data_IF_706718197148
#
_entry.id   IF_706718197148
#
_cell.length_a   1.000
_cell.length_b   1.000
_cell.length_c   1.000
_cell.angle_alpha   90.00
_cell.angle_beta   90.00
_cell.angle_gamma   90.00
#
_symmetry.space_group_name_H-M   'P 1'
#
loop_
_entity.id
_entity.type
_entity.pdbx_description
1 polymer ?
#
# COMPACT_ATOMS: atom_id res chain seq x y z
N UNK A 1 -6.73 -15.58 20.85
CA UNK A 1 -7.37 -14.33 20.76
C UNK A 1 -5.98 -13.54 20.46
N UNK A 2 -5.41 -13.88 21.13
CA UNK A 2 -4.01 -12.93 21.30
C UNK A 2 -3.19 -13.25 20.16
N UNK A 3 -3.10 -14.00 18.99
CA UNK A 3 -2.76 -14.33 17.29
C UNK A 3 -3.79 -13.26 16.74
N UNK A 4 -4.73 -13.40 17.12
CA UNK A 4 -5.52 -12.76 15.85
C UNK A 4 -5.64 -10.98 16.47
N UNK A 5 -5.19 -10.67 17.63
CA UNK A 5 -4.48 -9.06 17.83
C UNK A 5 -3.75 -8.57 17.51
N UNK A 6 -2.59 -9.47 17.55
CA UNK A 6 -1.14 -9.02 16.92
C UNK A 6 -1.14 -9.41 15.11
N UNK A 7 -2.47 -10.21 14.60
CA UNK A 7 -1.93 -10.53 13.61
C UNK A 7 -3.08 -9.02 12.96
N UNK A 8 -3.96 -8.62 13.33
CA UNK A 8 -4.77 -7.19 13.06
C UNK A 8 -3.99 -6.24 13.42
N UNK A 9 -3.15 -6.05 14.11
CA UNK A 9 -2.26 -4.39 14.63
C UNK A 9 -1.20 -4.63 13.14
N UNK A 10 -0.60 -6.33 13.58
CA UNK A 10 0.47 -6.15 11.69
C UNK A 10 -0.36 -5.88 10.64
N UNK A 11 -1.54 -6.26 10.35
CA UNK A 11 -2.47 -5.57 9.17
C UNK A 11 -2.97 -4.32 8.81
N UNK A 12 -3.22 -3.83 10.08
CA UNK A 12 -3.47 -2.48 10.39
C UNK A 12 -2.28 -1.30 9.59
N UNK A 13 -1.11 -1.64 10.51
CA UNK A 13 0.29 -0.93 10.20
C UNK A 13 0.63 -1.23 8.78
N UNK A 14 0.55 -2.47 8.07
CA UNK A 14 1.25 -2.59 7.01
C UNK A 14 0.08 -2.16 6.33
N UNK A 15 -1.48 -2.02 6.31
CA UNK A 15 -2.53 -1.15 5.30
C UNK A 15 -2.13 0.13 5.36
N UNK A 16 -1.61 0.53 6.44
CA UNK A 16 -1.58 2.45 6.75
C UNK A 16 0.19 2.92 5.93
N UNK A 17 0.97 1.89 5.93
CA UNK A 17 2.12 2.15 5.39
C UNK A 17 2.25 1.84 3.53
N UNK A 18 1.07 1.05 3.38
CA UNK A 18 1.21 0.53 1.95
C UNK A 18 0.18 1.28 1.49
N UNK A 19 -0.70 1.97 2.01
CA UNK A 19 -1.79 2.80 1.45
C UNK A 19 -1.96 4.47 1.38
N UNK A 20 -1.27 4.79 2.64
CA UNK A 20 -1.40 6.14 3.36
C UNK A 20 -1.19 7.42 1.76
N UNK A 21 0.02 6.76 1.17
CA UNK A 21 0.42 7.45 0.29
C UNK A 21 -0.47 7.59 -1.37
N UNK A 22 -1.31 6.67 -0.81
CA UNK A 22 -2.67 6.76 -2.21
C UNK A 22 -3.66 7.78 -2.35
N UNK A 23 -3.85 8.39 -1.06
CA UNK A 23 -4.51 9.19 -0.76
C UNK A 23 -4.28 10.93 -1.93
N UNK A 24 -3.03 11.04 -2.02
CA UNK A 24 -2.48 12.01 -3.15
C UNK A 24 -3.07 11.86 -4.35
N UNK A 25 -2.98 10.85 -4.91
CA UNK A 25 -3.22 10.66 -6.36
C UNK A 25 -4.75 10.51 -6.19
N UNK A 26 -5.17 9.63 -5.10
CA UNK A 26 -6.62 9.50 -5.12
C UNK A 26 -7.59 10.88 -4.86
N UNK A 27 -7.03 11.35 -4.28
CA UNK A 27 -7.38 12.92 -3.77
C UNK A 27 -7.36 13.46 -5.22
N UNK A 28 -5.86 13.73 -5.78
CA UNK A 28 -5.98 14.26 -6.99
C UNK A 28 -7.42 14.18 -8.25
N UNK A 29 -7.46 12.37 -8.63
CA UNK A 29 -8.35 11.70 -9.57
C UNK A 29 -9.65 12.05 -8.94
N UNK A 30 -10.09 12.07 -7.64
CA UNK A 30 -11.21 12.55 -7.36
C UNK A 30 -11.87 14.02 -7.66
N UNK A 31 -10.65 14.99 -7.57
CA UNK A 31 -10.71 16.33 -8.04
C UNK A 31 -11.29 16.55 -9.13
N UNK A 32 -10.62 15.42 -10.09
CA UNK A 32 -11.15 15.66 -11.70
C UNK A 32 -11.76 14.67 -12.80
N UNK A 33 -12.75 14.62 -11.85
CA UNK A 33 -14.33 13.90 -11.41
C UNK A 33 -14.98 14.68 -12.68
N UNK A 34 -15.36 14.13 -13.82
CA UNK A 34 -16.01 14.20 -14.65
C UNK A 34 -17.54 13.92 -15.38
N UNK A 35 -18.19 14.00 -16.30
CA UNK A 35 -19.24 12.88 -17.27
C UNK A 35 -18.86 11.95 -17.87
N UNK A 36 -17.31 11.19 -18.12
CA UNK A 36 -16.57 10.65 -18.59
C UNK A 36 -15.39 9.54 -17.68
N UNK A 37 -15.37 10.65 -17.01
CA UNK A 37 -14.08 10.30 -15.71
C UNK A 37 -15.08 9.70 -14.14
N UNK A 38 -15.65 8.72 -14.09
CA UNK A 38 -16.41 9.16 -12.77
C UNK A 38 -16.09 8.25 -11.71
N UNK A 39 -16.31 8.44 -10.01
CA UNK A 39 -16.01 8.36 -9.32
C UNK A 39 -15.63 6.08 -9.04
N UNK A 40 -16.74 5.83 -9.70
CA UNK A 40 -16.74 4.11 -10.02
C UNK A 40 -15.30 3.64 -10.80
N UNK A 41 -15.02 4.70 -11.85
CA UNK A 41 -13.40 4.17 -12.83
C UNK A 41 -11.96 4.17 -11.45
N UNK A 42 -12.91 4.81 -10.17
CA UNK A 42 -10.91 5.43 -9.74
C UNK A 42 -11.02 3.96 -8.62
N UNK A 43 -12.50 4.00 -8.10
CA UNK A 43 -12.34 3.32 -7.04
C UNK A 43 -12.24 1.23 -7.40
N UNK A 44 -12.83 1.10 -8.76
CA UNK A 44 -12.29 0.10 -9.42
C UNK A 44 -11.22 -0.12 -9.52
N UNK A 45 -10.69 0.64 -10.50
CA UNK A 45 -8.98 0.84 -10.71
C UNK A 45 -7.95 0.82 -10.08
N UNK A 46 -8.60 1.77 -8.62
CA UNK A 46 -7.89 1.52 -7.33
C UNK A 46 -8.08 -0.18 -6.86
N UNK A 47 -9.00 -0.70 -6.80
CA UNK A 47 -9.45 -1.85 -5.97
C UNK A 47 -8.05 -3.17 -7.51
N UNK A 48 -8.28 -2.87 -8.52
CA UNK A 48 -7.53 -3.72 -9.64
C UNK A 48 -5.89 -3.38 -9.81
N UNK A 49 -5.24 -2.26 -9.28
CA UNK A 49 -4.31 -2.00 -8.91
C UNK A 49 -3.86 -2.45 -8.14
N UNK A 50 -4.02 -2.57 -6.92
CA UNK A 50 -4.01 -3.20 -5.32
C UNK A 50 -3.96 -4.50 -6.03
N UNK A 51 -5.09 -5.43 -6.33
CA UNK A 51 -5.29 -7.01 -6.29
C UNK A 51 -3.85 -7.07 -7.64
N UNK A 52 -2.98 -6.35 -8.33
CA UNK A 52 -1.95 -6.41 -9.32
C UNK A 52 -0.50 -6.63 -8.36
N UNK A 53 -0.50 -5.84 -7.44
CA UNK A 53 0.58 -5.34 -6.31
C UNK A 53 0.64 -6.41 -5.32
N UNK A 54 -0.43 -6.89 -5.06
CA UNK A 54 -1.13 -8.26 -4.12
C UNK A 54 -0.47 -9.50 -4.41
N UNK A 55 -0.99 -10.12 -6.24
CA UNK A 55 -0.24 -11.01 -6.83
C UNK A 55 1.11 -10.66 -7.15
N UNK A 56 1.47 -9.37 -7.13
CA UNK A 56 3.02 -9.47 -7.62
C UNK A 56 3.64 -9.99 -6.05
N UNK A 57 3.23 -9.96 -5.29
CA UNK A 57 3.80 -9.86 -3.59
C UNK A 57 4.08 -11.37 -3.06
N UNK A 58 3.06 -12.38 -3.71
CA UNK A 58 2.41 -13.82 -3.30
C UNK A 58 4.11 -14.61 -3.66
N UNK A 59 4.77 -14.63 -4.64
CA UNK A 59 5.58 -15.29 -4.36
C UNK A 59 7.17 -15.05 -3.27
N UNK A 60 6.65 -13.27 -2.57
CA UNK A 60 6.91 -13.99 -1.31
C UNK A 60 6.72 -14.69 -0.09
N UNK A 61 5.70 -14.99 -0.14
CA UNK A 61 4.63 -15.89 1.24
C UNK A 61 5.38 -17.65 0.28
N UNK A 62 5.36 -17.63 -0.87
CA UNK A 62 5.57 -19.46 -1.29
C UNK A 62 7.40 -19.32 -1.01
N UNK A 63 7.70 -18.40 -1.07
CA UNK A 63 9.37 -17.67 -0.41
C UNK A 63 9.26 -18.42 0.92
N UNK A 64 8.44 -17.85 1.70
CA UNK A 64 8.38 -18.19 3.05
C UNK A 64 8.11 -19.69 3.75
N UNK A 65 7.62 -20.66 2.90
CA UNK A 65 7.11 -21.62 2.64
C UNK A 65 8.53 -22.62 2.77
N UNK A 66 9.43 -22.18 1.59
CA UNK A 66 11.13 -22.92 1.52
C UNK A 66 11.92 -22.54 2.52
N UNK A 67 11.98 -21.09 2.72
CA UNK A 67 12.89 -20.43 3.36
C UNK A 67 13.01 -21.35 4.94
N UNK A 68 14.02 -20.96 5.66
CA UNK A 68 13.91 -20.78 6.88
C UNK A 68 13.61 -19.67 7.92
N UNK A 69 12.91 -20.07 8.88
CA UNK A 69 12.44 -18.62 9.28
C UNK A 69 13.76 -17.48 9.58
N UNK A 70 14.60 -18.17 10.27
CA UNK A 70 15.23 -16.88 10.57
C UNK A 70 15.81 -16.31 9.25
N UNK A 71 15.84 -15.96 8.38
CA UNK A 71 16.22 -15.97 7.04
C UNK A 71 15.25 -14.95 5.98
N UNK A 72 14.08 -15.17 6.47
CA UNK A 72 12.51 -14.95 6.40
C UNK A 72 12.81 -13.37 6.76
N UNK A 73 13.24 -13.87 8.46
CA UNK A 73 13.49 -12.75 8.78
C UNK A 73 14.32 -11.24 8.48
N UNK A 74 15.45 -11.52 7.71
CA UNK A 74 16.21 -10.38 6.98
C UNK A 74 15.85 -9.92 5.87
N UNK A 75 14.48 -10.14 5.34
CA UNK A 75 13.51 -9.41 4.43
C UNK A 75 13.31 -8.06 5.18
N UNK A 76 12.75 -8.46 6.40
CA UNK A 76 12.17 -6.99 7.30
C UNK A 76 13.05 -6.39 7.30
N UNK A 77 14.57 -5.87 6.88
CA UNK A 77 15.35 -5.32 6.73
C UNK A 77 14.43 -4.09 5.58
N UNK A 78 13.85 -4.73 3.98
CA UNK A 78 13.22 -3.69 3.43
C UNK A 78 12.47 -2.73 3.93
N UNK A 79 11.51 -2.90 4.51
CA UNK A 79 10.85 -2.29 5.31
C UNK A 79 11.41 -1.18 6.07
N UNK A 80 12.47 -1.46 6.68
CA UNK A 80 13.52 -0.34 7.70
C UNK A 80 14.26 0.78 6.24
N UNK A 81 14.55 0.20 5.15
CA UNK A 81 15.35 0.73 4.22
C UNK A 81 14.40 2.09 3.76
N UNK A 82 13.45 1.16 3.43
CA UNK A 82 12.34 2.07 2.66
C UNK A 82 11.98 3.46 4.01
N UNK A 83 11.48 3.31 5.40
CA UNK A 83 11.55 4.05 5.56
C UNK A 83 12.08 5.01 6.54
N UNK A 84 13.51 4.81 6.73
CA UNK A 84 14.67 5.31 6.51
C UNK A 84 15.05 6.35 5.67
N UNK A 85 14.85 5.48 4.07
CA UNK A 85 15.04 6.44 3.32
C UNK A 85 13.82 7.66 2.63
N UNK A 86 12.33 7.42 3.17
CA UNK A 86 11.47 8.47 3.59
C UNK A 86 11.88 9.37 4.63
N UNK A 87 12.73 9.22 5.96
CA UNK A 87 13.43 10.21 6.68
C UNK A 87 13.77 11.27 6.15
N UNK A 88 14.84 10.63 5.02
CA UNK A 88 16.44 11.27 4.70
C UNK A 88 15.20 12.38 3.52
N UNK A 89 14.63 11.32 2.32
CA UNK A 89 14.08 12.40 1.42
C UNK A 89 13.22 12.82 1.69
N UNK A 90 13.35 14.16 2.19
CA UNK A 90 11.69 15.25 2.86
C UNK A 90 11.42 15.89 1.31
N UNK A 91 12.00 15.76 0.34
CA UNK A 91 11.34 16.84 -0.49
C UNK A 91 11.20 16.18 -2.31
N UNK A 92 11.56 15.07 -2.66
CA UNK A 92 11.60 15.18 -3.28
C UNK A 92 10.26 14.06 -4.47
N UNK A 93 9.89 13.26 -3.76
CA UNK A 93 8.23 12.12 -3.88
C UNK A 93 7.08 13.23 -4.70
N UNK A 94 7.33 14.21 -4.26
CA UNK A 94 5.90 15.09 -4.48
C UNK A 94 5.47 15.91 -5.97
N UNK A 95 6.63 16.10 -6.62
CA UNK A 95 6.78 16.31 -8.15
C UNK A 95 6.48 15.20 -9.29
N UNK A 96 6.82 14.10 -8.55
CA UNK A 96 6.58 12.72 -9.77
C UNK A 96 5.29 12.08 -9.66
N UNK A 97 4.90 12.07 -8.60
CA UNK A 97 3.36 11.19 -8.52
C UNK A 97 2.22 12.53 -9.26
N UNK A 98 2.62 13.95 -8.96
CA UNK A 98 1.60 14.63 -9.10
C UNK A 98 1.82 14.67 -10.89
N UNK A 99 3.03 14.81 -11.17
CA UNK A 99 3.43 14.69 -12.84
C UNK A 99 3.01 13.73 -13.84
N UNK A 100 3.28 12.58 -13.45
CA UNK A 100 2.12 11.02 -13.92
C UNK A 100 0.74 11.35 -13.77
N UNK A 101 0.08 11.80 -12.41
CA UNK A 101 -1.39 11.69 -12.36
C UNK A 101 -2.01 13.06 -13.47
N UNK A 102 -1.13 13.91 -13.82
CA UNK A 102 -1.30 14.76 -15.25
C UNK A 102 -1.28 14.65 -16.41
N UNK A 103 -0.18 14.08 -16.41
CA UNK A 103 -0.32 13.52 -18.14
C UNK A 103 -0.98 12.70 -18.45
N UNK A 104 -1.65 11.59 -17.19
CA UNK A 104 -2.65 10.88 -18.06
C UNK A 104 -4.05 11.36 -17.76
N UNK A 105 -4.35 12.46 -17.72
CA UNK A 105 -5.84 12.70 -17.85
C UNK A 105 -5.83 13.70 -18.92
N UNK A 106 -5.33 14.41 -20.06
CA UNK A 106 -5.25 14.87 -20.71
C UNK A 106 -5.75 14.13 -22.46
N UNK A 107 -6.07 12.73 -22.45
CA UNK A 107 -6.46 12.49 -23.12
C UNK A 107 -7.76 11.35 -23.18
N UNK A 108 -8.82 11.63 -23.63
CA UNK A 108 -9.76 11.04 -24.03
C UNK A 108 -11.73 11.94 -24.28
N UNK A 109 -11.66 11.99 -25.14
CA UNK A 109 -13.36 12.26 -25.61
C UNK A 109 -13.68 10.74 -26.30
N UNK A 110 -14.22 10.20 -25.13
CA UNK A 110 -15.42 8.87 -25.91
C UNK A 110 -16.55 8.75 -25.39
N UNK A 111 -17.55 8.61 -26.42
CA UNK A 111 -19.06 8.92 -26.36
C UNK A 111 -19.83 7.95 -25.35
N UNK A 112 -20.77 8.26 -24.67
CA UNK A 112 -21.75 8.17 -23.43
C UNK A 112 -22.40 7.03 -23.55
N UNK A 113 -22.01 6.05 -22.91
CA UNK A 113 -23.23 4.84 -22.37
C UNK A 113 -22.89 4.31 -21.00
N UNK A 114 -24.41 4.11 -20.67
CA UNK A 114 -24.43 3.48 -19.17
C UNK A 114 -23.91 2.48 -18.92
N UNK A 115 -22.47 2.15 -18.49
CA UNK A 115 -21.39 0.89 -18.34
C UNK A 115 -22.27 0.12 -17.56
N UNK A 116 -22.37 -1.20 -17.54
CA UNK A 116 -22.35 -2.18 -16.53
C UNK A 116 -21.65 -1.92 -15.42
N UNK A 117 -20.52 -2.81 -14.56
CA UNK A 117 -19.68 -2.72 -13.56
C UNK A 117 -18.56 -3.59 -14.38
N UNK A 118 -18.82 -5.22 -15.01
CA UNK A 118 -17.89 -5.51 -15.84
C UNK A 118 -17.39 -4.54 -17.33
N UNK A 119 -18.38 -3.81 -18.02
CA UNK A 119 -17.64 -2.49 -18.77
C UNK A 119 -16.89 -1.81 -18.31
N UNK A 120 -17.63 -1.47 -17.20
CA UNK A 120 -16.07 -0.36 -16.39
C UNK A 120 -14.86 -0.94 -16.03
N UNK A 121 -14.07 -2.45 -16.09
CA UNK A 121 -13.42 -3.08 -15.68
C UNK A 121 -12.31 -2.62 -17.05
N UNK A 122 -13.34 -2.62 -18.28
CA UNK A 122 -12.87 -2.71 -19.51
C UNK A 122 -12.65 -1.39 -20.00
N UNK A 123 -12.66 -0.30 -19.21
CA UNK A 123 -12.57 0.91 -19.89
C UNK A 123 -11.42 1.78 -19.32
N UNK A 124 -10.83 2.94 -20.51
CA UNK A 124 -9.42 2.66 -21.15
C UNK A 124 -9.30 3.84 -19.47
N UNK A 125 -10.40 4.83 -18.70
CA UNK A 125 -10.10 5.24 -17.40
C UNK A 125 -9.58 4.74 -16.35
N UNK A 126 -10.50 3.43 -16.19
CA UNK A 126 -10.10 2.21 -14.99
C UNK A 126 -8.60 2.14 -14.84
N UNK A 127 -8.17 1.66 -16.49
CA UNK A 127 -6.75 1.31 -16.71
C UNK A 127 -5.90 1.99 -16.14
N UNK A 128 -5.66 3.51 -16.17
CA UNK A 128 -5.46 4.67 -16.22
C UNK A 128 -4.87 4.40 -14.84
N UNK A 129 -6.09 4.32 -14.05
CA UNK A 129 -6.15 4.21 -12.73
C UNK A 129 -5.27 3.66 -12.00
N UNK A 130 -5.61 2.06 -12.60
CA UNK A 130 -4.47 0.83 -11.82
C UNK A 130 -3.10 0.82 -12.18
N UNK A 131 -2.83 1.72 -13.14
CA UNK A 131 -1.42 1.98 -13.62
C UNK A 131 -0.56 2.70 -12.82
N UNK A 132 -1.79 3.73 -12.40
CA UNK A 132 -1.20 4.69 -11.31
C UNK A 132 -0.68 3.95 -10.32
N UNK A 133 -1.80 3.18 -9.81
CA UNK A 133 -1.70 2.66 -8.65
C UNK A 133 -0.71 1.40 -8.25
N UNK A 134 -0.76 1.13 -9.70
CA UNK A 134 0.81 -0.29 -9.66
C UNK A 134 2.38 1.05 -9.71
N UNK A 135 2.29 1.92 -10.65
CA UNK A 135 3.44 2.82 -10.29
C UNK A 135 3.66 3.17 -8.99
N UNK A 136 2.67 3.92 -8.33
CA UNK A 136 2.44 4.51 -6.91
C UNK A 136 3.02 2.83 -6.17
N UNK A 137 2.59 1.89 -6.31
CA UNK A 137 2.54 0.94 -5.13
C UNK A 137 4.02 -0.16 -5.29
N UNK A 138 4.31 0.44 -6.11
CA UNK A 138 6.17 -0.77 -7.13
C UNK A 138 6.73 -0.39 -5.31
N UNK A 139 7.13 0.66 -4.27
CA UNK A 139 7.37 0.29 -3.17
C UNK A 139 6.83 -0.51 -2.18
N UNK A 140 5.53 -0.61 -2.30
CA UNK A 140 4.56 -1.28 -1.55
C UNK A 140 4.99 -2.72 -1.55
N UNK A 141 5.81 -3.31 -2.60
CA UNK A 141 5.75 -4.82 -3.01
C UNK A 141 7.02 -4.63 -2.30
N UNK A 142 8.27 -4.53 -1.83
CA UNK A 142 9.14 -4.26 -0.83
C UNK A 142 8.64 -4.47 0.75
N UNK A 143 7.55 -3.67 1.01
CA UNK A 143 6.78 -4.22 1.99
C UNK A 143 6.09 -5.40 2.31
N UNK A 144 5.01 -5.91 1.39
CA UNK A 144 4.37 -6.71 1.36
C UNK A 144 5.16 -8.22 1.04
N UNK A 145 6.16 -8.10 0.21
CA UNK A 145 7.06 -10.03 0.20
C UNK A 145 7.53 -10.24 1.54
N UNK A 146 8.57 -9.49 2.38
CA UNK A 146 8.60 -9.81 3.69
C UNK A 146 7.39 -10.07 4.58
N UNK A 147 6.36 -9.11 4.91
CA UNK A 147 5.22 -9.46 5.27
C UNK A 147 4.59 -10.93 4.85
N UNK A 148 4.56 -11.56 3.53
CA UNK A 148 3.73 -12.21 3.40
C UNK A 148 4.74 -13.75 3.59
N UNK A 149 6.17 -13.50 3.41
CA UNK A 149 7.08 -14.33 3.57
C UNK A 149 7.12 -15.13 5.42
N UNK A 150 6.91 -14.08 5.88
CA UNK A 150 6.64 -14.14 7.48
C UNK A 150 4.99 -14.60 7.76
N UNK A 151 4.32 -14.83 7.04
CA UNK A 151 2.98 -15.03 7.68
C UNK A 151 2.58 -16.19 7.66
N UNK A 152 1.60 -16.79 7.78
CA UNK A 152 0.84 -18.53 7.60
C UNK A 152 -0.63 -17.94 6.91
N UNK A 153 -1.28 -18.59 6.29
CA UNK A 153 -2.55 -18.89 5.29
C UNK A 153 -3.37 -17.83 6.20
N UNK A 154 -3.82 -18.20 7.51
CA UNK A 154 -5.07 -17.61 8.44
C UNK A 154 -4.15 -16.03 8.27
N UNK A 155 -3.20 -15.85 8.80
CA UNK A 155 -2.43 -14.53 8.87
C UNK A 155 -2.53 -13.67 7.70
N UNK A 156 -2.35 -14.47 6.38
CA UNK A 156 -2.11 -13.84 5.37
C UNK A 156 -3.67 -13.29 4.81
N UNK A 157 -4.22 -14.11 5.10
CA UNK A 157 -5.64 -13.85 4.80
C UNK A 157 -6.43 -12.83 5.33
N UNK A 158 -5.79 -12.57 6.69
CA UNK A 158 -6.55 -11.21 7.61
C UNK A 158 -5.78 -10.06 7.33
N UNK A 159 -4.39 -10.44 7.06
CA UNK A 159 -3.77 -8.79 6.59
C UNK A 159 -4.56 -8.39 4.76
N UNK A 160 -4.46 -9.37 3.92
CA UNK A 160 -5.07 -8.86 3.15
C UNK A 160 -6.66 -8.54 3.04
N UNK A 161 -7.26 -9.16 3.93
CA UNK A 161 -8.71 -8.08 3.96
C UNK A 161 -9.01 -6.65 4.50
N UNK A 162 -7.55 -6.83 5.68
CA UNK A 162 -7.71 -5.15 6.18
C UNK A 162 -7.15 -4.66 5.51
N UNK A 163 -6.10 -4.65 4.30
CA UNK A 163 -5.73 -4.13 3.26
C UNK A 163 -6.67 -3.69 1.84
N UNK A 164 -7.34 -4.23 1.74
CA UNK A 164 -8.76 -4.22 1.21
C UNK A 164 -9.67 -3.44 1.19
N UNK A 165 -10.10 -3.10 3.06
CA UNK A 165 -11.12 -2.54 3.47
C UNK A 165 -10.26 -1.17 3.65
N UNK A 166 -8.85 -1.30 4.36
CA UNK A 166 -8.27 0.10 4.27
C UNK A 166 -8.28 0.97 2.99
N UNK A 167 -8.24 0.19 1.59
CA UNK A 167 -7.95 0.78 0.31
C UNK A 167 -9.66 1.29 -0.39
N UNK A 168 -10.65 0.88 0.49
CA UNK A 168 -12.27 1.01 0.50
C UNK A 168 -12.78 2.49 1.44
N UNK A 169 -11.71 2.42 2.61
CA UNK A 169 -11.90 3.57 3.35
C UNK A 169 -10.99 4.54 3.17
N UNK A 170 -9.60 4.37 2.34
CA UNK A 170 -8.54 5.79 1.78
C UNK A 170 -9.40 6.01 0.64
N UNK A 171 -9.97 5.13 -0.57
CA UNK A 171 -11.02 6.01 -1.61
C UNK A 171 -12.29 7.19 -0.67
N UNK A 172 -13.18 6.51 0.02
CA UNK A 172 -13.81 7.33 0.54
C UNK A 172 -13.56 8.69 1.45
N UNK A 173 -12.35 8.38 2.13
CA UNK A 173 -11.73 9.62 3.06
C UNK A 173 -11.05 10.29 1.90
N UNK A 174 -10.57 9.84 0.53
CA UNK A 174 -10.33 10.79 -0.25
C UNK A 174 -11.45 11.56 -1.67
N UNK A 175 -12.34 10.97 -1.58
CA UNK A 175 -13.42 11.81 -2.23
C UNK A 175 -13.83 12.43 -0.58
N UNK A 176 -14.03 12.80 -0.16
CA UNK A 176 -14.30 13.66 1.06
C UNK A 176 -13.50 14.51 1.33
N UNK A 177 -11.69 14.48 1.23
CA UNK A 177 -11.08 15.48 1.63
C UNK A 177 -11.42 16.40 -0.11
N UNK A 178 -11.52 16.16 -1.38
CA UNK A 178 -11.47 16.73 -2.36
C UNK A 178 -12.96 18.17 -1.82
N UNK A 179 -13.60 17.90 -0.96
CA UNK A 179 -14.55 18.84 -0.63
C UNK A 179 -14.06 20.11 0.42
N UNK A 180 -13.00 19.69 1.55
CA UNK A 180 -12.31 20.48 2.37
C UNK A 180 -10.88 20.17 2.23
N UNK A 181 -10.08 21.03 1.40
CA UNK A 181 -8.79 21.10 1.05
C UNK A 181 -7.69 21.25 2.30
N UNK A 182 -7.88 22.09 3.37
CA UNK A 182 -7.75 22.37 4.74
C UNK A 182 -7.34 20.51 5.26
N UNK A 183 -8.25 20.06 5.51
CA UNK A 183 -7.98 18.49 6.17
C UNK A 183 -7.13 17.56 4.78
N UNK A 184 -7.44 18.00 3.46
CA UNK A 184 -6.37 17.66 2.70
C UNK A 184 -4.58 17.48 3.44
N UNK A 185 -4.34 18.68 3.59
CA UNK A 185 -3.17 19.28 3.69
C UNK A 185 -2.67 18.79 5.44
N UNK A 186 -3.55 18.87 6.49
CA UNK A 186 -3.53 18.32 7.58
C UNK A 186 -3.23 17.07 7.22
N UNK A 187 -4.00 16.19 6.93
CA UNK A 187 -3.15 14.37 6.98
C UNK A 187 -2.35 14.33 5.86
N UNK A 188 -1.85 14.79 4.87
CA UNK A 188 -0.61 14.67 4.32
C UNK A 188 0.18 15.47 4.98
N UNK A 189 0.22 16.40 5.83
CA UNK A 189 1.35 16.69 6.97
C UNK A 189 1.77 15.80 7.87
N UNK A 190 0.81 15.46 8.35
CA UNK A 190 0.67 14.50 9.81
C UNK A 190 1.40 12.67 9.45
N UNK A 191 0.66 12.77 8.68
CA UNK A 191 0.72 11.12 8.12
C UNK A 191 1.95 10.54 7.04
N UNK A 192 2.39 12.20 6.32
CA UNK A 192 4.18 11.78 6.09
C UNK A 192 5.14 12.00 7.24
N UNK A 193 4.47 12.42 8.24
CA UNK A 193 5.91 11.94 9.41
C UNK A 193 5.65 10.78 10.19
N UNK A 194 4.43 9.95 10.33
CA UNK A 194 3.99 8.97 10.69
C UNK A 194 4.27 7.59 9.99
N UNK A 195 4.04 8.16 8.66
CA UNK A 195 4.21 6.65 7.94
C UNK A 195 6.50 5.65 7.84
N UNK A 196 6.89 6.76 7.98
CA UNK A 196 8.56 6.12 8.16
C UNK A 196 8.69 5.28 9.44
N UNK A 197 8.00 5.87 10.34
CA UNK A 197 7.96 5.52 12.02
C UNK A 197 7.51 3.68 12.06
N UNK A 198 5.91 3.80 11.10
CA UNK A 198 5.25 2.55 10.70
C UNK A 198 6.04 1.39 9.94
N UNK A 199 6.78 2.19 8.81
CA UNK A 199 7.44 1.00 8.20
C UNK A 199 8.91 0.70 9.27
N UNK A 200 9.66 1.17 10.02
CA UNK A 200 10.70 0.58 10.56
C UNK A 200 9.74 -0.64 11.66
N UNK A 201 9.06 0.09 12.50
CA UNK A 201 8.18 -1.05 13.28
C UNK A 201 8.02 -2.16 12.84
N UNK A 202 7.35 -2.24 11.20
CA UNK A 202 6.61 -3.50 10.50
C UNK A 202 7.83 -3.99 10.46
N UNK A 203 9.00 -3.45 9.91
CA UNK A 203 10.51 -4.11 9.50
C UNK A 203 10.79 -5.25 10.86
N UNK A 204 10.93 -4.48 11.57
CA UNK A 204 11.32 -4.71 13.56
C UNK A 204 9.91 -6.16 13.48
N UNK A 205 9.09 -5.90 13.53
CA UNK A 205 8.23 -6.70 13.84
C UNK A 205 8.41 -8.50 13.14
N UNK A 206 8.52 -8.09 11.49
CA UNK A 206 9.40 -9.06 10.99
C UNK A 206 10.94 -10.19 11.45
N UNK A 207 11.30 -9.08 11.48
CA UNK A 207 12.48 -9.52 12.38
C UNK A 207 12.47 -10.27 13.87
N UNK A 208 11.72 -9.65 14.44
CA UNK A 208 11.30 -10.28 15.79
C UNK A 208 10.76 -11.84 15.57
N UNK A 209 9.96 -11.75 14.79
CA UNK A 209 8.97 -12.69 14.53
C UNK A 209 9.25 -13.92 13.94
N UNK A 210 10.07 -13.58 12.82
CA UNK A 210 10.92 -14.73 12.15
C UNK A 210 12.14 -15.23 13.09
N UNK A 211 12.73 -14.92 14.06
CA UNK A 211 14.18 -15.09 15.06
C UNK A 211 15.04 -14.81 14.44
N UNK A 212 14.76 -13.69 13.67
CA UNK A 212 16.16 -13.17 13.00
C UNK A 212 17.62 -13.21 14.15
N UNK A 213 17.37 -12.70 15.32
CA UNK A 213 18.37 -12.30 16.57
C UNK A 213 19.03 -13.40 16.35
N UNK A 214 18.72 -14.89 16.16
CA UNK A 214 19.19 -15.78 16.44
C UNK A 214 20.25 -16.48 15.08
N UNK A 215 20.70 -15.44 14.27
CA UNK A 215 21.61 -15.34 13.23
C UNK A 215 22.87 -14.73 13.97
N UNK A 216 22.60 -13.93 14.97
CA UNK A 216 23.56 -12.77 15.63
C UNK A 216 23.92 -13.59 16.82
N UNK A 217 24.56 -14.48 17.44
CA UNK A 217 25.10 -15.25 18.52
C UNK A 217 24.89 -14.21 19.65
N UNK A 218 25.74 -13.02 19.28
CA UNK A 218 25.64 -11.73 20.72
C UNK A 218 24.80 -11.12 20.86
N UNK A 219 23.40 -10.94 19.92
CA UNK A 219 22.13 -10.20 20.15
C UNK A 219 21.04 -11.59 20.82
N UNK A 220 21.26 -13.12 20.24
CA UNK A 220 20.45 -14.06 21.07
C UNK A 220 20.80 -14.14 22.54
N UNK A 221 21.92 -13.80 23.60
CA UNK A 221 21.97 -13.14 24.33
C UNK A 221 21.22 -12.49 25.38
N UNK A 222 20.67 -11.17 24.25
CA UNK A 222 19.69 -10.33 25.20
C UNK A 222 18.66 -10.78 24.99
N UNK A 223 17.64 -12.03 24.66
CA UNK A 223 16.48 -11.93 24.12
C UNK A 223 16.16 -13.49 24.73
N UNK A 224 17.26 -14.32 25.56
CA UNK A 224 16.62 -15.37 26.65
C UNK A 224 17.12 -15.40 27.99
#
# INVERSE_FOLDING_TARGET
>A
MAWLIGTLFIGISAAFATTFDDNLYLTAFFGKVNHNFRPKHIIIGEFVGFTALVMASLPGFLGGLVLPEAWIGLLGILPIIIGISHLMSRGEQENTLQAVSVNFTNSAKTKRHKKSLLATLKDRQTYRVSAVTIANGGNNIGIYIPLFASSNIPSLAVIVCVCYLAIGLWCFVSYNLTRNPIMASVMTRYGRKVFPFVLIYLGLSIMVKSGTYQLVPNLAMLFN
#
